data_IF_819304159513
#
_entry.id   IF_819304159513
#
_cell.length_a   1.000
_cell.length_b   1.000
_cell.length_c   1.000
_cell.angle_alpha   90.00
_cell.angle_beta   90.00
_cell.angle_gamma   90.00
#
_symmetry.space_group_name_H-M   'P 1'
#
loop_
_entity.id
_entity.type
_entity.pdbx_description
1 polymer ?
#
# COMPACT_ATOMS: atom_id res chain seq x y z
N UNK A 1 -4.94 18.17 -28.57
CA UNK A 1 -5.19 18.70 -26.91
C UNK A 1 -5.12 17.08 -26.77
N UNK A 2 -4.13 17.06 -25.80
CA UNK A 2 -3.60 15.68 -25.20
C UNK A 2 -4.12 15.06 -23.85
N UNK A 3 -5.32 14.58 -23.62
CA UNK A 3 -5.85 14.00 -22.99
C UNK A 3 -4.80 12.37 -22.77
N UNK A 4 -4.19 12.52 -22.42
CA UNK A 4 -3.52 11.23 -21.87
C UNK A 4 -4.81 10.43 -21.04
N UNK A 5 -5.93 10.32 -21.04
CA UNK A 5 -6.31 9.09 -20.25
C UNK A 5 -5.29 7.89 -19.42
N UNK A 6 -4.44 8.27 -19.15
CA UNK A 6 -3.85 6.84 -18.63
C UNK A 6 -4.71 6.58 -17.47
N UNK A 7 -6.40 5.68 -17.31
CA UNK A 7 -6.73 5.35 -16.69
C UNK A 7 -6.19 4.02 -16.23
N UNK A 8 -6.41 4.07 -14.83
CA UNK A 8 -6.07 2.88 -14.38
C UNK A 8 -6.38 1.52 -15.32
N UNK A 9 -5.28 0.62 -15.88
CA UNK A 9 -6.03 -0.41 -16.54
C UNK A 9 -5.91 -1.38 -15.58
N UNK A 10 -7.30 -2.57 -15.95
CA UNK A 10 -8.03 -3.40 -15.13
C UNK A 10 -7.11 -4.31 -14.54
N UNK A 11 -5.73 -4.38 -15.14
CA UNK A 11 -4.71 -5.09 -14.56
C UNK A 11 -3.48 -4.60 -13.72
N UNK A 12 -3.58 -2.80 -13.58
CA UNK A 12 -2.71 -2.31 -12.63
C UNK A 12 -4.34 -2.44 -11.15
N UNK A 13 -5.17 -1.84 -11.79
CA UNK A 13 -5.94 -2.21 -10.52
C UNK A 13 -6.19 -3.38 -9.90
N UNK A 14 -6.13 -4.65 -10.22
CA UNK A 14 -6.15 -5.92 -9.83
C UNK A 14 -4.39 -5.32 -8.69
N UNK A 15 -3.66 -5.35 -9.60
CA UNK A 15 -2.14 -5.58 -8.91
C UNK A 15 -2.15 -4.92 -7.54
N UNK A 16 -2.65 -3.53 -7.30
CA UNK A 16 -2.95 -2.92 -6.59
C UNK A 16 -3.75 -3.11 -5.42
N UNK A 17 -5.01 -4.02 -5.78
CA UNK A 17 -5.71 -4.72 -4.54
C UNK A 17 -5.03 -5.70 -4.27
N UNK A 18 -4.26 -6.68 -5.16
CA UNK A 18 -2.97 -7.61 -4.14
C UNK A 18 -2.69 -7.01 -3.47
N UNK A 19 -1.62 -6.05 -3.69
CA UNK A 19 -0.90 -4.92 -2.66
C UNK A 19 -1.45 -4.99 -1.88
N UNK A 20 -2.74 -4.12 -1.89
CA UNK A 20 -3.74 -3.86 -0.75
C UNK A 20 -4.14 -5.13 0.59
N UNK A 21 -4.61 -6.04 0.08
CA UNK A 21 -4.88 -7.62 0.63
C UNK A 21 -3.91 -7.82 0.88
N UNK A 22 -2.92 -7.99 0.48
CA UNK A 22 -1.38 -8.84 1.01
C UNK A 22 -1.12 -7.67 2.45
N UNK A 23 -1.14 -6.23 2.21
CA UNK A 23 -0.37 -5.32 3.16
C UNK A 23 -1.60 -5.58 4.48
N UNK A 24 -2.94 -5.50 4.32
CA UNK A 24 -4.00 -5.76 5.01
C UNK A 24 -3.54 -7.21 6.23
N UNK A 25 -3.48 -8.79 5.38
CA UNK A 25 -2.98 -9.42 6.09
C UNK A 25 -1.81 -9.83 6.72
N UNK A 26 -0.74 -8.93 6.39
CA UNK A 26 0.48 -8.90 7.04
C UNK A 26 0.44 -7.82 8.47
N UNK A 27 -0.66 -6.80 8.08
CA UNK A 27 -0.46 -5.70 9.37
C UNK A 27 -1.12 -5.78 10.91
N UNK A 28 -1.55 -7.18 11.12
CA UNK A 28 -1.68 -7.79 12.50
C UNK A 28 -0.38 -8.80 12.80
N UNK A 29 -0.25 -9.44 11.76
CA UNK A 29 1.34 -9.93 12.16
C UNK A 29 2.73 -9.30 12.43
N UNK A 30 2.78 -7.99 11.54
CA UNK A 30 4.36 -7.34 11.42
C UNK A 30 4.07 -6.02 12.63
N UNK A 31 2.81 -5.40 12.05
CA UNK A 31 2.65 -4.38 13.10
C UNK A 31 1.36 -4.25 14.44
N UNK A 32 1.09 -5.44 14.46
CA UNK A 32 0.20 -5.41 15.71
C UNK A 32 -1.12 -4.62 15.56
N UNK A 33 -1.31 -4.68 14.11
CA UNK A 33 -2.56 -3.48 13.68
C UNK A 33 -3.75 -4.59 13.39
N UNK A 34 -4.77 -4.33 13.45
CA UNK A 34 -5.83 -5.26 12.96
C UNK A 34 -6.05 -4.51 11.71
N UNK A 35 -6.49 -4.71 10.64
CA UNK A 35 -7.22 -4.62 9.25
C UNK A 35 -8.57 -4.00 9.10
N UNK A 36 -8.95 -3.53 9.99
CA UNK A 36 -10.08 -2.42 10.02
C UNK A 36 -10.41 -1.47 8.47
N UNK A 37 -11.61 -0.87 8.26
CA UNK A 37 -11.70 0.11 7.37
C UNK A 37 -10.63 1.73 7.22
N UNK A 38 -10.47 1.26 8.43
CA UNK A 38 -9.16 3.17 8.93
C UNK A 38 -8.01 2.32 7.95
N UNK A 39 -7.37 1.63 8.97
CA UNK A 39 -6.27 1.02 8.39
C UNK A 39 -6.19 0.71 6.85
N UNK A 40 -7.43 -0.18 6.54
CA UNK A 40 -7.20 -0.51 5.29
C UNK A 40 -7.46 0.59 4.03
N UNK A 41 -7.99 1.83 3.97
CA UNK A 41 -7.83 3.39 4.18
C UNK A 41 -6.73 4.11 3.74
N UNK A 42 -5.50 3.70 4.83
CA UNK A 42 -4.29 4.15 5.00
C UNK A 42 -3.44 3.49 4.11
N UNK A 43 -3.51 2.26 4.31
CA UNK A 43 -2.82 1.34 3.38
C UNK A 43 -2.88 1.54 1.80
N UNK A 44 -4.36 1.67 1.66
CA UNK A 44 -4.42 2.19 0.45
C UNK A 44 -4.10 3.52 -0.21
N UNK A 45 -4.16 4.46 0.48
CA UNK A 45 -3.65 5.81 0.27
C UNK A 45 -1.94 5.49 0.02
N UNK A 46 -0.83 4.76 1.23
CA UNK A 46 0.02 4.75 0.83
C UNK A 46 0.59 4.21 -0.12
N UNK A 47 0.43 2.75 -0.37
CA UNK A 47 0.04 1.85 -1.80
C UNK A 47 0.00 3.62 -3.25
N UNK A 48 -0.60 3.94 -3.02
CA UNK A 48 -1.02 5.33 -4.17
C UNK A 48 0.13 6.06 -4.39
N UNK A 49 0.33 6.69 -3.40
CA UNK A 49 1.60 7.60 -3.40
C UNK A 49 2.98 6.50 -3.56
N UNK A 50 3.00 5.30 -3.17
CA UNK A 50 4.25 4.91 -3.46
C UNK A 50 4.39 4.67 -5.22
N UNK A 51 3.00 4.36 -5.71
CA UNK A 51 2.97 4.44 -7.27
C UNK A 51 3.45 5.85 -8.12
N UNK A 52 2.77 6.52 -7.42
CA UNK A 52 3.23 8.12 -7.87
C UNK A 52 4.20 8.83 -7.51
N UNK A 53 4.93 7.88 -6.73
CA UNK A 53 6.61 7.98 -6.59
C UNK A 53 7.27 6.89 -7.72
N UNK A 54 6.74 6.44 -8.42
CA UNK A 54 7.61 5.74 -9.17
C UNK A 54 7.66 4.25 -8.81
N UNK A 55 7.59 3.67 -7.63
CA UNK A 55 7.41 2.58 -7.21
C UNK A 55 6.72 1.31 -7.92
N UNK A 56 7.36 0.12 -8.87
CA UNK A 56 6.36 -0.36 -9.11
C UNK A 56 6.56 -1.52 -8.56
N UNK A 57 7.41 -1.77 -7.74
CA UNK A 57 7.20 -3.45 -7.01
C UNK A 57 6.59 -3.50 -6.27
N UNK A 58 5.73 -4.70 -6.08
CA UNK A 58 4.69 -5.10 -5.28
C UNK A 58 5.29 -5.58 -3.70
N UNK A 59 6.83 -5.97 -3.32
CA UNK A 59 7.52 -6.07 -2.13
C UNK A 59 7.33 -4.24 -1.67
N UNK A 60 7.60 -3.65 -2.35
CA UNK A 60 8.84 -2.08 -1.87
C UNK A 60 6.78 -1.45 -1.74
N UNK A 61 5.66 -1.58 -2.69
CA UNK A 61 4.79 -1.28 -2.11
C UNK A 61 4.20 -1.49 -1.32
N UNK A 62 4.22 -2.68 -0.82
CA UNK A 62 3.78 -3.46 0.53
C UNK A 62 4.54 -2.87 1.72
N UNK A 63 6.10 -2.94 1.50
CA UNK A 63 6.98 -2.71 2.77
C UNK A 63 6.87 -1.18 2.93
N UNK A 64 5.98 -0.32 1.91
CA UNK A 64 5.94 1.23 1.86
C UNK A 64 4.80 1.49 2.99
N UNK A 65 3.84 1.01 2.32
CA UNK A 65 2.61 0.89 3.07
C UNK A 65 2.36 0.57 4.41
N UNK A 66 2.88 -0.43 4.87
CA UNK A 66 3.19 -0.75 6.11
C UNK A 66 4.11 0.09 6.89
N UNK A 67 4.67 0.74 6.61
CA UNK A 67 5.76 1.95 7.29
C UNK A 67 4.71 3.12 7.42
N UNK A 68 3.72 3.47 7.00
CA UNK A 68 2.72 4.19 7.13
C UNK A 68 1.65 3.94 8.38
N UNK A 69 2.05 2.93 8.98
CA UNK A 69 1.15 2.39 9.84
C UNK A 69 2.09 2.67 11.08
N UNK A 70 1.56 3.07 12.35
CA UNK A 70 2.68 4.36 13.44
C UNK A 70 3.55 2.62 14.03
N UNK A 71 3.29 1.73 14.59
CA UNK A 71 3.57 0.69 15.45
C UNK A 71 4.80 -0.15 14.37
N UNK A 72 4.51 -0.03 13.30
CA UNK A 72 5.72 -0.61 12.30
C UNK A 72 7.15 0.32 11.84
N UNK A 73 6.26 1.47 11.89
CA UNK A 73 7.17 2.64 12.55
C UNK A 73 8.86 2.56 13.52
N UNK A 74 8.29 1.92 14.43
CA UNK A 74 8.75 1.98 15.87
C UNK A 74 10.05 0.81 15.83
N UNK A 75 9.59 -0.22 14.86
CA UNK A 75 10.30 -1.49 15.24
C UNK A 75 11.33 -1.64 14.20
N UNK A 76 11.94 -0.36 13.00
CA UNK A 76 12.65 -0.42 12.59
C UNK A 76 13.74 0.46 12.79
N UNK A 77 13.73 1.56 13.69
CA UNK A 77 14.37 2.27 14.27
C UNK A 77 15.08 2.22 15.46
N UNK A 78 14.88 0.65 15.47
CA UNK A 78 16.28 0.01 16.75
C UNK A 78 17.26 -0.85 16.06
#
# INVERSE_FOLDING_TARGET
MLFHEEGFDPEKIAFLEDCLDTACGLAPKLANVECNGEVRKKLALAILEGVARGMRARDELIDFALRSLPPYRLKRAG
#
